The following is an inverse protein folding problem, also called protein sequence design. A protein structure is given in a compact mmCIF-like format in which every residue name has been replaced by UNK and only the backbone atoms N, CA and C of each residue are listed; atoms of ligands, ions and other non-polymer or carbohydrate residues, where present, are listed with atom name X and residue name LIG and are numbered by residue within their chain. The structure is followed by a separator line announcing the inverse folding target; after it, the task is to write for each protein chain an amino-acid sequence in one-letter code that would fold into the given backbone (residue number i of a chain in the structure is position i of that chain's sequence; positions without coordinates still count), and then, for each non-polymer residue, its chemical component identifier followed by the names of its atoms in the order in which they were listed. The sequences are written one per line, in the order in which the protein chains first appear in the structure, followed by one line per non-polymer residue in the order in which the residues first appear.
data_IF_342016101375
#
_entry.id   IF_342016101375
#
_cell.length_a   1.000
_cell.length_b   1.000
_cell.length_c   1.000
_cell.angle_alpha   90.00
_cell.angle_beta   90.00
_cell.angle_gamma   90.00
#
_symmetry.space_group_name_H-M   'P 1'
#
loop_
_entity.id
_entity.type
_entity.pdbx_description
1 polymer ?
#
# COMPACT_ATOMS: atom_id res chain seq x y z
N UNK A 1 -49.92 16.96 11.82
CA UNK A 1 -49.24 15.82 11.44
C UNK A 1 -47.76 16.23 11.41
N UNK A 2 -47.29 15.20 12.67
CA UNK A 2 -45.96 15.37 12.93
C UNK A 2 -44.99 14.48 11.88
N UNK A 3 -44.21 14.99 11.21
CA UNK A 3 -42.95 14.56 10.71
C UNK A 3 -41.48 14.18 11.54
N UNK A 4 -41.65 12.64 11.55
CA UNK A 4 -40.71 11.49 12.12
C UNK A 4 -39.37 11.83 11.34
N UNK A 5 -38.32 12.04 12.55
CA UNK A 5 -36.79 12.62 11.87
C UNK A 5 -35.99 11.13 10.80
N UNK A 6 -35.66 11.20 9.73
CA UNK A 6 -34.54 10.09 9.87
C UNK A 6 -33.78 9.22 10.40
N UNK A 7 -34.05 7.86 10.46
CA UNK A 7 -32.91 7.03 10.99
C UNK A 7 -31.78 6.60 10.84
N UNK A 8 -30.73 6.74 11.73
CA UNK A 8 -29.45 6.74 11.48
C UNK A 8 -29.38 5.26 10.68
N UNK A 9 -27.72 6.05 9.91
CA UNK A 9 -27.34 4.54 8.42
C UNK A 9 -26.88 3.73 9.63
N UNK A 10 -27.72 2.31 9.32
CA UNK A 10 -27.36 1.08 9.96
C UNK A 10 -26.09 0.80 9.94
N UNK A 11 -25.08 0.56 10.98
CA UNK A 11 -23.62 0.39 10.30
C UNK A 11 -23.75 -0.91 10.27
N UNK A 12 -23.04 -1.49 9.04
CA UNK A 12 -22.61 -3.00 8.47
C UNK A 12 -21.86 -3.80 9.68
N UNK A 13 -22.81 -4.72 10.21
CA UNK A 13 -22.05 -5.85 11.10
C UNK A 13 -21.09 -6.70 11.07
N UNK A 14 -20.05 -6.06 11.54
CA UNK A 14 -18.54 -6.94 10.91
C UNK A 14 -19.06 -8.58 10.62
N UNK A 15 -18.29 -9.13 9.73
CA UNK A 15 -18.42 -10.97 10.12
C UNK A 15 -18.07 -11.08 11.73
N UNK A 16 -18.68 -12.01 12.54
CA UNK A 16 -18.37 -12.82 13.55
C UNK A 16 -16.32 -13.01 13.62
N UNK A 17 -15.79 -13.25 13.22
CA UNK A 17 -14.51 -13.83 12.90
C UNK A 17 -13.58 -12.50 13.64
N UNK A 18 -13.99 -11.01 12.95
CA UNK A 18 -13.49 -9.64 13.06
C UNK A 18 -13.87 -9.53 14.26
N UNK A 19 -15.42 -9.49 14.87
CA UNK A 19 -15.69 -9.45 15.70
C UNK A 19 -15.39 -10.15 17.51
N UNK A 20 -14.60 -11.36 16.57
CA UNK A 20 -13.76 -12.40 17.91
C UNK A 20 -12.68 -12.20 18.10
N UNK A 21 -11.89 -10.98 17.46
CA UNK A 21 -10.73 -9.97 17.72
C UNK A 21 -10.93 -8.61 17.73
N UNK A 22 -11.97 -8.31 17.77
CA UNK A 22 -12.39 -6.20 18.44
C UNK A 22 -12.78 -6.53 19.75
N UNK A 23 -13.88 -7.29 19.85
CA UNK A 23 -14.95 -7.66 21.27
C UNK A 23 -13.88 -7.73 22.49
N UNK A 24 -12.71 -8.31 22.42
CA UNK A 24 -11.34 -8.12 23.80
C UNK A 24 -10.64 -7.21 24.21
N UNK A 25 -10.54 -6.00 23.23
CA UNK A 25 -9.98 -4.64 23.80
C UNK A 25 -10.90 -3.32 22.89
N UNK A 26 -11.47 -2.53 23.41
CA UNK A 26 -11.94 -1.49 22.62
C UNK A 26 -10.75 -0.09 22.95
N UNK A 27 -9.79 -0.17 23.36
CA UNK A 27 -9.08 1.02 23.45
C UNK A 27 -7.18 0.75 23.04
N UNK A 28 -7.28 -0.02 22.03
CA UNK A 28 -5.60 -0.13 21.42
C UNK A 28 -5.52 0.83 20.27
N UNK A 29 -6.06 1.34 19.67
CA UNK A 29 -5.92 2.82 18.77
C UNK A 29 -5.17 3.96 18.84
N UNK A 30 -5.02 4.11 20.55
CA UNK A 30 -3.96 5.10 20.81
C UNK A 30 -3.28 4.32 21.97
N UNK A 31 -1.54 4.16 21.23
CA UNK A 31 -0.73 3.72 22.51
C UNK A 31 -0.10 2.70 21.90
N UNK A 32 0.47 2.35 20.04
CA UNK A 32 1.49 1.48 19.77
C UNK A 32 3.20 1.79 20.13
N UNK A 33 3.07 2.16 21.83
CA UNK A 33 5.00 1.74 22.25
C UNK A 33 4.94 0.89 22.89
N UNK A 34 5.05 -0.23 22.53
CA UNK A 34 6.18 -1.60 23.22
C UNK A 34 4.96 -1.97 24.50
N UNK A 35 3.90 -3.32 23.58
CA UNK A 35 3.69 -4.60 24.27
C UNK A 35 3.65 -5.84 23.37
N UNK A 36 4.60 -6.48 23.18
CA UNK A 36 5.05 -7.85 22.81
C UNK A 36 3.33 -8.24 22.29
N UNK A 37 3.52 -8.79 21.24
CA UNK A 37 2.24 -9.48 20.94
C UNK A 37 2.41 -10.99 21.03
N UNK A 38 2.34 -11.17 22.42
CA UNK A 38 2.16 -12.86 23.29
C UNK A 38 0.73 -13.12 23.64
N UNK A 39 0.34 -14.29 22.75
CA UNK A 39 -0.47 -15.28 23.01
C UNK A 39 -1.60 -15.01 21.46
N UNK A 40 -1.72 -15.61 20.59
CA UNK A 40 -3.32 -16.56 19.80
C UNK A 40 -2.70 -17.43 18.94
N UNK A 41 -1.24 -17.93 18.70
CA UNK A 41 -1.23 -18.98 18.14
C UNK A 41 0.26 -19.12 19.05
N UNK A 42 0.76 -20.51 19.66
CA UNK A 42 1.39 -21.00 20.47
C UNK A 42 2.78 -21.41 19.04
N UNK A 43 2.52 -20.87 17.82
CA UNK A 43 2.87 -21.15 16.99
C UNK A 43 4.30 -20.70 16.63
N UNK A 44 5.40 -20.95 17.54
CA UNK A 44 6.83 -19.89 17.45
C UNK A 44 7.14 -19.60 15.88
N UNK A 45 6.79 -20.16 14.74
CA UNK A 45 6.81 -19.44 13.24
C UNK A 45 6.22 -18.36 13.38
N UNK A 46 5.32 -17.71 14.06
CA UNK A 46 4.58 -16.45 13.67
C UNK A 46 5.24 -15.46 14.52
N UNK A 47 6.22 -15.33 14.79
CA UNK A 47 7.11 -14.86 16.06
C UNK A 47 8.60 -14.26 15.36
N UNK A 48 8.41 -14.81 13.77
CA UNK A 48 9.85 -14.15 12.63
C UNK A 48 9.66 -12.81 12.14
N UNK A 49 10.02 -12.34 11.20
CA UNK A 49 10.56 -11.17 11.03
C UNK A 49 8.88 -11.28 10.16
N UNK A 50 8.20 -9.37 10.08
CA UNK A 50 7.15 -9.59 9.27
C UNK A 50 7.10 -9.29 8.06
N UNK A 51 6.33 -10.09 7.17
CA UNK A 51 6.22 -10.22 6.22
C UNK A 51 6.35 -8.35 5.05
N UNK A 52 5.42 -8.13 5.34
CA UNK A 52 5.22 -6.52 4.80
C UNK A 52 5.34 -5.59 5.78
N UNK A 53 5.05 -5.51 7.25
CA UNK A 53 5.38 -4.59 8.25
C UNK A 53 6.94 -3.80 7.75
N UNK A 54 8.19 -4.69 7.31
CA UNK A 54 8.87 -4.29 7.26
C UNK A 54 9.53 -2.96 6.42
N UNK A 55 8.55 -3.40 5.05
CA UNK A 55 8.69 -2.38 3.90
C UNK A 55 7.53 -1.17 4.46
N UNK A 56 7.09 -1.32 5.44
CA UNK A 56 6.02 0.03 5.83
C UNK A 56 7.36 0.74 6.97
N UNK A 57 8.17 0.08 8.05
CA UNK A 57 8.82 1.21 8.21
C UNK A 57 9.51 2.25 8.25
N UNK A 58 9.71 2.52 6.61
CA UNK A 58 10.29 4.12 6.53
C UNK A 58 9.48 4.79 5.65
N UNK A 59 8.48 4.97 5.65
CA UNK A 59 7.41 5.72 4.64
C UNK A 59 7.66 7.15 4.89
N UNK A 60 8.68 7.62 5.85
CA UNK A 60 8.61 8.83 6.60
C UNK A 60 9.89 9.42 5.05
N UNK A 61 10.14 8.68 4.54
CA UNK A 61 11.97 8.88 3.05
C UNK A 61 11.08 8.38 1.80
N UNK A 62 10.36 7.92 1.93
CA UNK A 62 9.26 7.90 0.41
C UNK A 62 8.26 9.06 -0.27
N UNK A 63 8.29 9.72 -0.92
CA UNK A 63 6.93 10.52 -1.60
C UNK A 63 5.56 9.85 -1.38
N UNK A 64 4.52 10.34 -1.51
CA UNK A 64 3.61 9.92 -1.24
C UNK A 64 3.00 8.72 -2.04
N UNK A 65 3.10 9.40 -3.44
CA UNK A 65 2.97 8.50 -4.50
C UNK A 65 4.05 7.12 -4.57
N UNK A 66 4.98 7.07 -3.79
CA UNK A 66 6.18 5.96 -3.94
C UNK A 66 5.23 5.28 -2.69
N UNK A 67 4.87 5.27 -1.81
CA UNK A 67 4.21 5.10 -0.90
C UNK A 67 3.07 4.32 -1.20
N UNK A 68 2.05 5.24 -2.04
CA UNK A 68 0.77 4.14 -2.95
C UNK A 68 1.37 3.14 -3.32
N UNK A 69 2.44 3.04 -4.08
CA UNK A 69 2.52 2.44 -5.39
C UNK A 69 3.00 0.96 -4.66
N UNK A 70 3.75 0.96 -3.52
CA UNK A 70 4.30 0.04 -2.47
C UNK A 70 3.01 -0.91 -1.47
N UNK A 71 2.20 0.17 -1.25
CA UNK A 71 0.62 -0.45 -0.61
C UNK A 71 -0.16 -0.89 -1.59
N UNK A 72 -0.23 -0.56 -3.02
CA UNK A 72 -1.05 -1.37 -4.09
C UNK A 72 -0.29 -2.40 -4.11
N UNK A 73 0.78 -2.61 -4.59
CA UNK A 73 1.79 -3.90 -4.18
C UNK A 73 1.27 -4.73 -3.29
N UNK A 74 1.45 -4.44 -2.09
CA UNK A 74 1.10 -5.42 -1.07
C UNK A 74 -0.13 -5.63 -1.18
N UNK A 75 -1.49 -5.35 -1.34
CA UNK A 75 -2.41 -5.36 -1.69
C UNK A 75 -2.90 -6.79 -2.71
N UNK A 76 -1.95 -6.28 -4.04
CA UNK A 76 -1.78 -7.44 -4.52
C UNK A 76 -1.12 -8.95 -4.30
N UNK A 77 -0.37 -8.65 -3.22
CA UNK A 77 0.17 -10.19 -2.71
C UNK A 77 -0.64 -10.64 -1.80
N UNK A 78 -1.39 -9.82 -0.43
CA UNK A 78 -2.39 -10.37 -0.32
C UNK A 78 -3.56 -10.58 -0.87
N UNK A 79 -4.43 -10.64 -2.22
CA UNK A 79 -5.23 -11.13 -2.93
C UNK A 79 -4.78 -12.48 -3.56
N UNK A 80 -3.50 -12.68 -3.76
CA UNK A 80 -3.04 -13.92 -4.03
C UNK A 80 -2.94 -14.68 -2.98
N UNK A 81 -2.43 -14.38 -1.86
CA UNK A 81 -2.16 -15.34 -0.55
C UNK A 81 -3.87 -15.55 -0.55
N UNK A 82 -4.83 -14.54 -0.41
CA UNK A 82 -6.05 -15.02 0.50
C UNK A 82 -6.70 -16.06 -1.14
N UNK A 83 -6.63 -15.61 -2.03
CA UNK A 83 -7.39 -16.84 -3.36
C UNK A 83 -6.66 -18.06 -2.57
N UNK A 84 -5.23 -18.17 -2.72
CA UNK A 84 -4.97 -19.44 -2.31
C UNK A 84 -5.39 -19.87 -0.94
N UNK A 85 -5.37 -19.26 -0.13
CA UNK A 85 -6.53 -20.11 1.12
C UNK A 85 -7.82 -19.93 0.63
N UNK A 86 -8.23 -19.64 -0.07
CA UNK A 86 -10.12 -19.58 -0.50
C UNK A 86 -9.95 -20.88 -1.14
N UNK A 87 -9.26 -21.36 -2.06
CA UNK A 87 -8.47 -22.59 -2.93
C UNK A 87 -8.73 -23.83 -2.10
N UNK A 88 -8.26 -23.62 -1.10
CA UNK A 88 -7.39 -24.91 -0.13
C UNK A 88 -8.54 -25.12 0.97
N UNK A 89 -8.95 -24.34 1.71
CA UNK A 89 -9.74 -23.91 2.87
C UNK A 89 -11.34 -24.82 2.65
N UNK A 90 -11.50 -26.16 3.71
CA UNK A 90 -12.91 -26.34 3.27
C UNK A 90 -13.90 -25.69 4.48
N UNK A 91 -13.42 -24.69 5.34
CA UNK A 91 -14.35 -24.16 6.10
C UNK A 91 -15.26 -23.09 5.26
N UNK A 92 -16.45 -22.85 5.92
CA UNK A 92 -17.39 -22.06 5.31
C UNK A 92 -17.30 -20.68 5.64
N UNK A 93 -16.84 -20.25 6.96
CA UNK A 93 -16.64 -19.31 7.78
C UNK A 93 -15.88 -18.67 7.54
N UNK A 94 -14.64 -19.54 7.12
CA UNK A 94 -13.20 -18.90 6.91
C UNK A 94 -13.69 -18.69 5.26
N UNK A 95 -14.24 -19.42 4.57
CA UNK A 95 -14.51 -18.75 3.13
C UNK A 95 -15.19 -17.37 2.81
N UNK A 96 -16.22 -17.38 3.88
CA UNK A 96 -16.94 -16.53 3.68
C UNK A 96 -16.42 -14.92 4.53
N UNK A 97 -15.41 -14.56 5.53
CA UNK A 97 -14.28 -14.05 5.62
C UNK A 97 -13.46 -13.69 4.65
N UNK A 98 -12.67 -14.49 4.33
CA UNK A 98 -11.57 -13.97 2.94
C UNK A 98 -12.47 -13.67 1.54
N UNK A 99 -14.19 -13.67 1.69
CA UNK A 99 -14.69 -12.78 0.60
C UNK A 99 -15.05 -12.11 1.21
N UNK A 100 -15.16 -11.62 1.67
CA UNK A 100 -15.91 -10.07 2.70
C UNK A 100 -14.22 -9.14 2.74
N UNK A 101 -12.67 -10.03 3.39
CA UNK A 101 -12.14 -9.20 3.47
C UNK A 101 -11.54 -8.73 1.85
N UNK A 102 -11.76 -9.97 0.96
CA UNK A 102 -11.58 -9.57 -0.82
C UNK A 102 -12.25 -8.29 -1.29
N UNK A 103 -13.51 -8.23 -1.00
CA UNK A 103 -14.18 -7.22 -1.16
C UNK A 103 -14.28 -5.59 -0.72
N UNK A 104 -13.59 -5.81 0.25
CA UNK A 104 -13.27 -4.04 0.74
C UNK A 104 -11.69 -3.74 0.80
N UNK A 105 -11.23 -4.92 0.13
CA UNK A 105 -9.50 -4.71 -0.53
C UNK A 105 -9.86 -3.89 -1.91
N UNK A 106 -10.76 -4.62 -2.53
CA UNK A 106 -10.88 -3.78 -3.94
C UNK A 106 -11.90 -2.40 -3.97
N UNK A 107 -12.67 -2.42 -3.05
CA UNK A 107 -12.82 -1.30 -2.53
C UNK A 107 -12.24 -0.06 -2.62
N UNK A 108 -10.77 -0.82 -1.60
CA UNK A 108 -9.81 0.53 -0.90
C UNK A 108 -9.21 0.49 -2.73
N UNK A 109 -9.01 -0.64 -3.58
CA UNK A 109 -8.27 -0.28 -5.08
C UNK A 109 -9.02 0.67 -5.66
N UNK A 110 -10.25 1.04 -5.77
CA UNK A 110 -11.01 1.68 -6.85
C UNK A 110 -11.15 2.87 -6.37
N UNK A 111 -10.81 3.56 -4.93
CA UNK A 111 -10.79 4.49 -4.23
C UNK A 111 -8.97 5.20 -4.55
N UNK A 112 -8.13 4.02 -4.59
CA UNK A 112 -6.65 4.52 -5.02
C UNK A 112 -6.61 5.73 -6.53
N UNK A 113 -5.98 6.99 -6.81
CA UNK A 113 -5.77 7.15 -8.01
C UNK A 113 -4.83 6.37 -9.15
N UNK A 114 -5.58 6.27 -10.48
CA UNK A 114 -5.36 5.69 -12.08
C UNK A 114 -4.18 5.52 -11.79
N UNK A 115 -3.36 7.19 -11.74
CA UNK A 115 -2.17 6.93 -11.84
C UNK A 115 -0.58 6.23 -11.49
N UNK A 116 -0.82 5.45 -10.46
CA UNK A 116 -0.21 4.84 -9.68
C UNK A 116 -0.34 3.04 -10.37
N UNK A 117 -1.57 3.00 -10.73
CA UNK A 117 -1.80 1.22 -11.85
C UNK A 117 -1.09 1.92 -13.02
N UNK A 118 -1.51 2.90 -13.59
CA UNK A 118 0.01 3.15 -15.14
C UNK A 118 0.82 3.29 -14.93
N UNK A 119 1.93 3.92 -13.71
CA UNK A 119 2.73 3.70 -13.27
C UNK A 119 3.29 2.31 -12.72
N UNK A 120 2.98 1.43 -12.26
CA UNK A 120 2.90 -0.26 -11.54
C UNK A 120 3.03 -0.89 -13.09
N UNK A 121 2.02 -0.59 -14.39
CA UNK A 121 2.16 -1.25 -15.64
C UNK A 121 3.12 -0.75 -16.91
N UNK A 122 3.79 0.05 -16.42
CA UNK A 122 4.73 0.38 -16.99
C UNK A 122 6.10 0.25 -16.44
N UNK A 123 5.89 -0.53 -15.06
CA UNK A 123 7.43 -1.03 -14.73
C UNK A 123 7.10 -2.11 -14.92
N UNK A 124 6.05 -2.95 -14.33
CA UNK A 124 5.70 -4.61 -15.24
C UNK A 124 6.31 -4.54 -16.66
N UNK A 125 6.22 -3.36 -17.77
CA UNK A 125 6.57 -3.54 -19.21
C UNK A 125 8.14 -3.37 -19.03
N UNK A 126 8.86 -2.82 -18.18
CA UNK A 126 10.12 -2.17 -18.16
C UNK A 126 11.02 -3.87 -17.97
N UNK A 127 10.21 -4.25 -16.84
CA UNK A 127 10.98 -5.56 -16.09
C UNK A 127 10.87 -6.80 -17.08
N UNK A 128 9.79 -6.67 -18.21
CA UNK A 128 9.58 -7.68 -19.30
C UNK A 128 10.57 -7.48 -20.72
N UNK A 129 11.16 -6.38 -20.72
CA UNK A 129 11.80 -6.04 -21.72
C UNK A 129 13.21 -7.34 -21.83
N UNK A 130 13.08 -7.80 -23.15
CA UNK A 130 14.63 -8.79 -23.24
C UNK A 130 15.50 -8.40 -23.58
N UNK A 131 16.36 -8.31 -22.49
CA UNK A 131 17.52 -6.95 -22.86
C UNK A 131 18.40 -8.09 -23.69
N UNK A 132 18.80 -9.36 -23.52
CA UNK A 132 19.34 -10.20 -24.50
C UNK A 132 19.17 -10.25 -25.99
N UNK A 133 18.14 -9.73 -26.74
CA UNK A 133 17.44 -9.50 -28.05
C UNK A 133 18.17 -8.11 -28.49
N UNK A 134 19.30 -8.73 -29.75
CA UNK A 134 20.24 -7.57 -30.19
C UNK A 134 18.71 -6.50 -30.81
N UNK A 135 18.07 -6.60 -31.11
CA UNK A 135 17.14 -5.31 -31.72
C UNK A 135 16.47 -4.65 -30.47
N UNK A 136 16.33 -5.05 -29.60
CA UNK A 136 16.01 -4.32 -27.99
C UNK A 136 17.37 -3.42 -28.05
N UNK A 137 18.03 -4.11 -27.93
CA UNK A 137 19.67 -3.65 -27.39
C UNK A 137 19.79 -1.98 -28.27
N UNK A 138 19.86 -2.66 -29.69
CA UNK A 138 20.00 -1.31 -30.25
C UNK A 138 18.82 -0.20 -30.27
N UNK A 139 17.73 -0.37 -30.02
CA UNK A 139 16.89 0.36 -29.62
C UNK A 139 17.33 1.38 -28.06
N UNK A 140 17.68 1.08 -27.81
CA UNK A 140 18.33 0.96 -26.14
C UNK A 140 19.30 1.98 -25.82
N UNK A 141 19.89 1.78 -26.98
CA UNK A 141 21.32 2.65 -27.06
C UNK A 141 20.91 4.34 -27.83
N UNK A 142 20.10 3.93 -28.93
CA UNK A 142 19.50 5.20 -29.66
C UNK A 142 19.17 6.07 -28.27
N UNK A 143 18.08 5.23 -27.79
CA UNK A 143 17.68 6.41 -26.97
C UNK A 143 18.07 6.33 -25.63
N UNK A 144 19.04 6.19 -25.47
CA UNK A 144 20.16 6.60 -24.31
C UNK A 144 20.10 7.90 -23.36
N UNK A 145 20.46 7.98 -25.12
CA UNK A 145 20.67 10.04 -24.61
C UNK A 145 19.93 10.62 -24.17
N UNK A 146 18.37 10.81 -25.07
CA UNK A 146 17.20 11.15 -24.45
C UNK A 146 17.08 10.95 -23.20
N UNK A 147 17.13 9.70 -22.47
CA UNK A 147 16.69 9.30 -21.19
C UNK A 147 18.31 9.88 -19.97
N UNK A 148 19.06 10.42 -20.45
CA UNK A 148 19.92 10.65 -19.76
C UNK A 148 20.23 12.43 -19.61
N UNK A 149 19.34 12.66 -20.60
CA UNK A 149 18.80 14.19 -20.54
C UNK A 149 18.26 14.36 -19.67
N UNK A 150 16.76 13.63 -19.81
CA UNK A 150 15.58 13.60 -19.11
C UNK A 150 15.68 13.74 -17.61
N UNK A 151 16.64 12.65 -17.48
CA UNK A 151 17.22 12.87 -15.59
C UNK A 151 18.23 13.39 -15.23
N UNK A 152 18.75 13.87 -16.18
CA UNK A 152 19.84 15.32 -15.54
C UNK A 152 18.77 16.32 -15.40
N UNK A 153 17.98 16.66 -16.12
CA UNK A 153 17.00 17.57 -16.02
C UNK A 153 16.39 17.60 -14.62
N UNK A 154 15.60 16.66 -14.46
CA UNK A 154 15.07 16.28 -12.82
C UNK A 154 15.45 16.58 -11.94
N UNK A 155 17.00 15.61 -11.85
CA UNK A 155 17.87 16.13 -10.35
C UNK A 155 18.24 18.06 -10.48
N UNK A 156 18.40 18.26 -11.48
CA UNK A 156 18.46 19.85 -11.59
C UNK A 156 17.30 20.32 -10.80
N UNK A 157 15.86 20.34 -11.27
CA UNK A 157 14.80 20.62 -10.73
C UNK A 157 14.75 20.58 -9.03
N UNK A 158 14.87 18.96 -9.07
CA UNK A 158 14.58 18.71 -7.40
C UNK A 158 16.10 19.88 -6.68
N UNK A 159 17.36 19.76 -6.87
CA UNK A 159 18.14 20.59 -6.90
C UNK A 159 17.72 22.09 -6.20
N UNK A 160 17.20 22.51 -7.25
CA UNK A 160 16.41 23.91 -7.77
C UNK A 160 15.30 24.14 -5.98
N UNK A 161 14.66 23.09 -6.26
CA UNK A 161 13.04 22.81 -5.37
C UNK A 161 14.26 23.01 -3.62
N UNK A 162 14.89 22.15 -3.21
CA UNK A 162 15.46 22.41 -2.12
C UNK A 162 15.67 23.39 -1.73
N UNK A 163 16.57 24.02 -2.75
CA UNK A 163 17.26 25.11 -2.44
C UNK A 163 16.05 26.50 -2.00
N UNK A 164 15.18 26.05 -2.85
CA UNK A 164 13.34 27.34 -2.35
C UNK A 164 13.58 27.02 -1.12
N UNK A 165 12.93 25.68 -1.09
CA UNK A 165 12.69 25.70 0.46
C UNK A 165 12.84 25.92 1.80
N UNK A 166 14.89 25.86 1.55
CA UNK A 166 15.24 26.64 2.27
C UNK A 166 15.28 27.53 2.78
N UNK A 167 15.18 28.68 1.47
CA UNK A 167 15.31 30.05 1.98
C UNK A 167 13.91 30.67 2.28
N UNK A 168 12.39 29.61 2.26
CA UNK A 168 11.38 30.06 2.45
C UNK A 168 11.55 29.69 3.94
N UNK A 169 11.82 28.85 4.26
CA UNK A 169 11.97 28.60 5.68
C UNK A 169 13.29 29.15 6.44
N UNK A 170 13.77 29.89 6.32
CA UNK A 170 14.31 31.23 6.66
C UNK A 170 14.06 32.17 6.61
N UNK A 171 12.98 32.76 6.08
CA UNK A 171 12.24 34.08 5.83
C UNK A 171 11.10 33.88 7.05
N UNK A 172 10.47 32.74 7.14
CA UNK A 172 9.31 32.46 8.40
C UNK A 172 9.99 32.46 10.03
N UNK A 173 11.10 32.24 9.81
CA UNK A 173 11.92 32.25 11.05
C UNK A 173 12.30 33.94 11.46
N UNK A 174 12.26 34.70 10.53
CA UNK A 174 12.83 36.03 10.46
C UNK A 174 11.79 37.74 10.68
N UNK A 175 10.73 36.91 10.84
CA UNK A 175 9.49 37.31 11.17
C UNK A 175 8.77 36.71 12.63
#
# INVERSE_FOLDING_TARGET
MALQPPLPPQNPKLPPVLIRCYQQNPESFQGIQGKTLESVTGDKAVFGSPIFLNYLGNHEKLEESEQKLLLLEILDVYDRILSDMLNHTRDLDVKTSIVSIKGRMEELRRNFPNREQALKRRLQDLWAVKTNDVMVQRKAVRELLPVFQKLSQLHSLRRREAVRHRRNASREQSE
#
